data_IF_839962918803
#
_entry.id   IF_839962918803
#
_cell.length_a   1.000
_cell.length_b   1.000
_cell.length_c   1.000
_cell.angle_alpha   90.00
_cell.angle_beta   90.00
_cell.angle_gamma   90.00
#
_symmetry.space_group_name_H-M   'P 1'
#
loop_
_entity.id
_entity.type
_entity.pdbx_description
1 polymer ?
#
# COMPACT_ATOMS: atom_id res chain seq x y z
N UNK A 1 10.22 -0.28 -24.37
CA UNK A 1 9.16 -1.19 -23.59
C UNK A 1 8.10 -0.33 -22.91
N UNK A 2 6.73 0.12 -22.92
CA UNK A 2 5.83 0.67 -22.63
C UNK A 2 5.45 -0.02 -21.30
N UNK A 3 5.14 0.06 -20.35
CA UNK A 3 4.61 -0.62 -18.88
C UNK A 3 3.30 -0.91 -19.18
N UNK A 4 3.08 -1.94 -18.78
CA UNK A 4 1.73 -3.09 -19.34
C UNK A 4 0.25 -1.98 -18.14
N UNK A 5 1.13 -1.35 -17.29
CA UNK A 5 -0.27 -0.80 -16.43
C UNK A 5 -0.67 0.64 -17.76
N UNK A 6 0.48 1.37 -18.23
CA UNK A 6 0.00 2.65 -19.28
C UNK A 6 -0.92 1.68 -20.46
N UNK A 7 -0.48 0.94 -20.96
CA UNK A 7 -1.17 0.09 -22.61
C UNK A 7 -2.86 0.13 -21.47
N UNK A 8 -2.91 -0.22 -20.36
CA UNK A 8 -4.44 -0.65 -19.61
C UNK A 8 -5.35 0.77 -19.26
N UNK A 9 -4.29 1.31 -19.01
CA UNK A 9 -5.32 3.06 -18.63
C UNK A 9 -5.55 3.57 -20.09
N UNK A 10 -4.42 3.01 -20.73
CA UNK A 10 -4.86 3.79 -22.40
C UNK A 10 -5.54 2.78 -23.32
N UNK A 11 -6.35 1.62 -23.07
CA UNK A 11 -7.35 0.78 -23.35
C UNK A 11 -8.43 1.06 -22.45
N UNK A 12 -8.28 1.36 -21.74
CA UNK A 12 -9.62 2.14 -20.71
C UNK A 12 -9.84 3.17 -21.11
N UNK A 13 -9.62 4.71 -21.42
CA UNK A 13 -9.78 5.76 -21.87
C UNK A 13 -10.05 5.49 -23.50
N UNK A 14 -9.86 4.68 -24.28
CA UNK A 14 -10.36 4.58 -25.59
C UNK A 14 -11.92 3.71 -25.68
N UNK A 15 -12.02 2.87 -24.92
CA UNK A 15 -13.17 2.14 -24.82
C UNK A 15 -14.35 2.63 -23.89
N UNK A 16 -14.00 3.82 -22.99
CA UNK A 16 -14.56 4.15 -21.83
C UNK A 16 -15.41 5.59 -22.57
N UNK A 17 -16.35 6.13 -21.37
CA UNK A 17 -17.85 7.00 -21.69
C UNK A 17 -16.88 8.20 -22.59
N UNK A 18 -15.81 8.66 -22.48
CA UNK A 18 -15.34 9.85 -23.18
C UNK A 18 -14.18 9.60 -24.44
N UNK A 19 -14.21 7.95 -24.46
CA UNK A 19 -13.87 7.68 -25.78
C UNK A 19 -14.48 7.13 -27.16
N UNK A 20 -14.54 5.61 -26.86
CA UNK A 20 -15.54 5.05 -28.02
C UNK A 20 -16.82 5.01 -27.42
N UNK A 21 -16.98 5.23 -26.40
CA UNK A 21 -18.21 4.94 -25.64
C UNK A 21 -19.04 3.53 -25.15
N UNK A 22 -17.62 2.78 -25.49
CA UNK A 22 -18.33 0.92 -25.01
C UNK A 22 -18.24 0.73 -24.14
N UNK A 23 -17.94 1.05 -23.31
CA UNK A 23 -17.59 0.80 -21.74
C UNK A 23 -18.82 2.13 -21.05
N UNK A 24 -20.30 1.76 -20.56
CA UNK A 24 -20.66 2.45 -19.70
C UNK A 24 -20.64 2.24 -18.12
N UNK A 25 -20.40 3.44 -17.23
CA UNK A 25 -20.24 3.29 -16.04
C UNK A 25 -21.22 2.42 -15.36
N UNK A 26 -21.37 0.90 -15.22
CA UNK A 26 -22.73 0.56 -14.02
C UNK A 26 -22.30 0.02 -12.81
N UNK A 27 -23.26 -0.61 -12.19
CA UNK A 27 -22.90 -0.87 -11.08
C UNK A 27 -21.69 -2.53 -11.07
N UNK A 28 -21.80 -2.54 -12.15
CA UNK A 28 -20.75 -3.70 -12.54
C UNK A 28 -19.38 -3.66 -12.64
N UNK A 29 -19.38 -2.42 -13.76
CA UNK A 29 -18.06 -1.62 -13.63
C UNK A 29 -17.22 -1.31 -12.19
N UNK A 30 -18.48 -0.77 -11.81
CA UNK A 30 -18.01 -0.08 -10.17
C UNK A 30 -17.39 -1.29 -9.66
N UNK A 31 -18.47 -2.16 -9.51
CA UNK A 31 -18.17 -3.24 -8.39
C UNK A 31 -16.65 -4.08 -9.27
N UNK A 32 -16.29 -4.19 -9.86
CA UNK A 32 -14.71 -4.81 -10.98
C UNK A 32 -13.75 -3.57 -10.48
N UNK A 33 -14.06 -2.43 -10.50
CA UNK A 33 -13.23 -1.21 -10.25
C UNK A 33 -12.95 -1.38 -8.33
N UNK A 34 -13.99 -1.67 -7.55
CA UNK A 34 -13.81 -2.00 -6.02
C UNK A 34 -13.02 -3.00 -5.55
N UNK A 35 -13.23 -4.22 -6.57
CA UNK A 35 -12.51 -5.36 -6.89
C UNK A 35 -11.06 -5.35 -7.03
N UNK A 36 -10.58 -5.10 -7.95
CA UNK A 36 -9.34 -4.52 -8.75
C UNK A 36 -8.64 -3.57 -7.28
N UNK A 37 -9.04 -2.80 -7.42
CA UNK A 37 -8.66 -1.84 -5.99
C UNK A 37 -8.45 -2.29 -4.85
N UNK A 38 -9.13 -2.89 -4.59
CA UNK A 38 -8.81 -3.91 -3.21
C UNK A 38 -7.94 -5.20 -3.39
N UNK A 39 -7.60 -5.89 -4.18
CA UNK A 39 -6.48 -6.55 -5.13
C UNK A 39 -4.92 -5.94 -5.09
N UNK A 40 -5.43 -4.40 -5.62
CA UNK A 40 -3.92 -4.05 -6.02
C UNK A 40 -3.70 -3.79 -4.37
N UNK A 41 -4.47 -3.37 -3.52
CA UNK A 41 -4.14 -2.99 -2.17
C UNK A 41 -3.37 -4.09 -1.07
N UNK A 42 -4.39 -5.67 -1.46
CA UNK A 42 -3.74 -6.50 -0.88
C UNK A 42 -2.24 -6.84 -1.45
N UNK A 43 -1.94 -7.04 -2.07
CA UNK A 43 -0.78 -7.58 -3.57
C UNK A 43 0.33 -6.19 -2.59
N UNK A 44 0.03 -5.02 -2.77
CA UNK A 44 0.93 -3.84 -2.17
C UNK A 44 1.15 -4.38 -0.46
N UNK A 45 0.08 -4.12 0.29
CA UNK A 45 0.82 -5.08 1.91
C UNK A 45 1.05 -6.65 1.66
N UNK A 46 1.22 -7.00 0.80
CA UNK A 46 1.89 -8.54 0.95
C UNK A 46 3.73 -8.41 0.42
N UNK A 47 3.99 -6.91 -0.34
CA UNK A 47 5.20 -7.10 -0.46
C UNK A 47 6.08 -5.92 0.13
N UNK A 48 5.43 -5.82 1.65
CA UNK A 48 5.59 -4.86 2.78
C UNK A 48 6.49 -5.79 3.61
N UNK A 49 7.75 -6.03 4.16
CA UNK A 49 7.97 -6.64 5.16
C UNK A 49 8.15 -5.47 6.37
N UNK A 50 7.21 -5.81 6.94
CA UNK A 50 6.81 -5.37 8.66
C UNK A 50 8.11 -5.19 9.41
N UNK A 51 9.17 -6.28 9.25
CA UNK A 51 10.17 -6.03 10.23
C UNK A 51 11.14 -5.03 9.82
N UNK A 52 11.47 -4.78 8.22
CA UNK A 52 12.26 -3.40 8.01
C UNK A 52 11.82 -2.33 8.04
N UNK A 53 10.23 -2.39 7.95
CA UNK A 53 9.61 -0.90 8.73
C UNK A 53 10.16 -0.44 10.33
N UNK A 54 9.93 -1.21 10.74
CA UNK A 54 10.05 -1.53 12.97
C UNK A 54 11.81 -0.71 12.89
N UNK A 55 12.08 -0.82 12.14
CA UNK A 55 13.56 -0.16 12.20
C UNK A 55 14.21 1.14 12.02
N UNK A 56 15.04 1.58 12.26
CA UNK A 56 15.76 2.98 11.90
C UNK A 56 15.48 3.16 10.77
N UNK A 57 15.31 2.54 9.68
CA UNK A 57 15.04 2.90 8.43
C UNK A 57 13.94 3.73 8.26
N UNK A 58 12.89 2.47 8.55
CA UNK A 58 11.34 2.63 8.15
C UNK A 58 10.83 4.03 9.09
N UNK A 59 11.59 4.42 10.62
CA UNK A 59 11.87 6.13 10.84
C UNK A 59 12.07 7.24 10.29
N UNK A 60 12.69 7.28 9.23
CA UNK A 60 13.64 8.08 8.69
C UNK A 60 12.33 8.05 7.50
N UNK A 61 12.09 7.08 7.02
CA UNK A 61 11.38 6.98 6.12
C UNK A 61 9.81 8.10 6.30
N UNK A 62 9.57 7.70 7.47
CA UNK A 62 8.10 8.19 7.91
C UNK A 62 8.21 9.11 8.10
N UNK A 63 9.40 10.17 8.84
CA UNK A 63 9.68 11.31 8.93
C UNK A 63 10.09 12.20 7.10
N UNK A 64 10.87 11.60 6.90
CA UNK A 64 10.39 12.05 5.12
C UNK A 64 9.64 12.25 4.64
N UNK A 65 8.20 11.17 4.28
CA UNK A 65 7.67 11.29 3.99
C UNK A 65 6.64 12.08 4.73
N UNK A 66 6.23 12.76 6.01
CA UNK A 66 5.85 13.33 6.20
C UNK A 66 6.28 15.06 6.51
N UNK A 67 7.37 15.15 5.87
CA UNK A 67 8.20 16.73 5.34
C UNK A 67 7.68 16.36 4.26
N UNK A 68 8.13 15.30 3.43
CA UNK A 68 7.36 15.81 1.55
C UNK A 68 5.78 16.05 1.87
N UNK A 69 5.16 15.46 2.77
CA UNK A 69 3.42 15.94 2.87
C UNK A 69 3.27 17.47 3.43
N UNK A 70 4.34 17.85 4.20
CA UNK A 70 4.15 18.81 4.55
C UNK A 70 4.40 19.69 3.23
N UNK A 71 5.67 19.88 2.85
CA UNK A 71 6.21 20.35 1.47
C UNK A 71 4.81 20.58 0.59
N UNK A 72 4.52 19.05 0.07
CA UNK A 72 2.97 19.34 -0.46
C UNK A 72 1.53 20.15 -0.07
N UNK A 73 1.56 19.78 1.26
CA UNK A 73 0.43 20.66 1.38
C UNK A 73 0.93 22.59 1.35
N UNK A 74 2.28 22.74 1.60
CA UNK A 74 2.47 24.51 1.30
C UNK A 74 2.31 24.96 -0.33
N UNK A 75 2.93 23.80 -0.90
CA UNK A 75 2.64 23.82 -2.50
C UNK A 75 1.46 24.15 -3.24
N UNK A 76 0.22 23.24 -2.30
CA UNK A 76 -0.76 23.68 -2.74
C UNK A 76 -1.56 24.99 -2.22
N UNK A 77 -1.07 24.88 -0.96
CA UNK A 77 -1.02 26.94 -0.46
C UNK A 77 -0.90 27.44 -1.52
N UNK A 78 0.40 27.31 -1.82
CA UNK A 78 0.80 28.94 -2.74
C UNK A 78 0.25 29.13 -4.55
N UNK A 79 0.08 27.88 -4.83
CA UNK A 79 -0.76 27.23 -5.92
C UNK A 79 -2.36 28.34 -6.14
N UNK A 80 -3.05 27.98 -4.92
CA UNK A 80 -4.13 28.77 -4.76
C UNK A 80 -5.44 27.81 -5.20
N UNK A 81 -5.03 26.47 -5.31
CA UNK A 81 -6.02 25.34 -5.27
C UNK A 81 -7.23 25.61 -4.42
N UNK A 82 -8.54 25.70 -5.82
CA UNK A 82 -9.94 26.15 -5.27
C UNK A 82 -10.44 25.59 -4.02
N UNK A 83 -10.75 26.52 -3.33
CA UNK A 83 -11.07 25.76 -1.57
C UNK A 83 -9.87 25.67 -0.55
N UNK A 84 -8.58 26.48 -0.76
CA UNK A 84 -7.04 26.43 -0.26
C UNK A 84 -7.05 24.28 -0.10
N UNK A 85 -5.95 24.20 1.03
CA UNK A 85 -4.87 23.36 1.04
C UNK A 85 -6.02 22.59 1.59
N UNK A 86 -6.60 23.16 2.56
CA UNK A 86 -7.37 22.09 3.56
C UNK A 86 -8.77 21.39 3.22
N UNK A 87 -9.26 21.69 1.60
CA UNK A 87 -10.06 21.88 0.77
C UNK A 87 -10.15 20.05 0.82
N UNK A 88 -11.30 19.16 0.10
CA UNK A 88 -11.19 17.74 -0.83
C UNK A 88 -9.99 17.90 -1.66
N UNK A 89 -10.29 18.97 -2.53
CA UNK A 89 -9.23 18.66 -3.75
C UNK A 89 -8.01 18.93 -3.32
N UNK A 90 -7.53 20.24 -2.35
CA UNK A 90 -6.38 20.47 -1.87
C UNK A 90 -5.71 19.19 -0.95
N UNK A 91 -6.43 18.71 -0.50
CA UNK A 91 -5.99 17.11 0.61
C UNK A 91 -5.82 16.32 -0.60
N UNK A 92 -6.44 16.05 -1.57
CA UNK A 92 -6.48 14.91 -2.83
C UNK A 92 -4.85 15.34 -3.41
N UNK A 93 -4.75 16.65 -4.17
CA UNK A 93 -3.37 16.88 -4.67
C UNK A 93 -2.30 16.62 -3.94
N UNK A 94 -2.22 17.52 -2.89
CA UNK A 94 -0.99 17.26 -1.71
C UNK A 94 -1.11 15.88 -1.45
N UNK A 95 -1.87 14.69 -1.04
CA UNK A 95 -1.90 13.47 -0.89
C UNK A 95 -1.04 12.59 -2.03
N UNK A 96 -1.91 12.81 -3.30
CA UNK A 96 -1.23 12.12 -4.84
C UNK A 96 0.23 12.75 -4.91
N UNK A 97 0.72 13.83 -4.56
CA UNK A 97 1.65 13.97 -5.25
C UNK A 97 3.05 13.32 -4.07
N UNK A 98 2.62 12.55 -2.89
CA UNK A 98 3.82 12.23 -1.88
C UNK A 98 3.52 10.80 -2.04
N UNK A 99 2.76 10.31 -3.27
CA UNK A 99 2.27 8.79 -3.57
C UNK A 99 3.34 8.10 -4.42
N UNK A 100 3.78 7.00 -3.83
CA UNK A 100 4.75 6.37 -4.80
C UNK A 100 3.72 4.86 -4.64
N UNK A 101 4.99 4.44 -5.71
CA UNK A 101 4.12 3.08 -6.03
C UNK A 101 5.90 1.88 -6.45
N UNK A 102 5.92 0.85 -5.10
CA UNK A 102 7.02 0.35 -4.91
C UNK A 102 6.99 -0.92 -6.13
N UNK A 103 5.74 -1.58 -6.51
CA UNK A 103 5.35 -2.40 -7.47
C UNK A 103 5.97 -1.57 -9.07
N UNK A 104 6.47 -1.02 -9.52
CA UNK A 104 7.06 -0.53 -10.56
C UNK A 104 7.97 -0.65 -10.26
N UNK A 105 8.80 -0.43 -9.15
CA UNK A 105 10.00 -0.48 -8.81
C UNK A 105 11.14 -1.76 -7.85
N UNK A 106 9.95 -2.37 -7.47
CA UNK A 106 10.77 -4.07 -7.17
C UNK A 106 10.70 -4.57 -7.99
N UNK A 107 10.66 -5.09 -9.49
CA UNK A 107 11.24 -5.71 -10.32
C UNK A 107 12.56 -5.33 -11.19
N UNK A 108 12.31 -4.13 -10.80
CA UNK A 108 14.38 -2.78 -11.24
C UNK A 108 14.96 -3.43 -10.24
N UNK A 109 14.77 -3.62 -9.18
CA UNK A 109 15.81 -3.55 -7.61
C UNK A 109 16.30 -5.06 -7.71
N UNK A 110 15.51 -5.94 -8.01
CA UNK A 110 15.66 -7.37 -8.02
C UNK A 110 16.10 -7.71 -9.43
N UNK A 111 16.03 -7.26 -10.86
CA UNK A 111 16.62 -7.38 -11.55
C UNK A 111 18.31 -6.83 -11.69
N UNK A 112 18.44 -5.74 -11.03
CA UNK A 112 19.74 -5.08 -10.51
C UNK A 112 20.40 -5.34 -9.73
N UNK A 113 20.16 -6.96 -8.86
CA UNK A 113 20.54 -7.55 -7.53
C UNK A 113 20.68 -6.35 -6.53
N UNK A 114 19.79 -5.09 -6.48
CA UNK A 114 20.12 -4.11 -5.27
C UNK A 114 19.37 -4.48 -4.41
N UNK A 115 18.17 -5.33 -4.21
CA UNK A 115 17.34 -5.41 -3.27
C UNK A 115 18.31 -6.01 -1.77
N UNK A 116 19.10 -6.74 -1.74
CA UNK A 116 20.02 -7.33 -0.40
C UNK A 116 20.72 -6.28 0.27
N UNK A 117 20.87 -4.55 -0.77
CA UNK A 117 21.71 -3.25 -0.50
C UNK A 117 21.12 -2.44 0.82
N UNK A 118 21.68 -1.60 1.82
CA UNK A 118 21.25 -0.42 2.07
C UNK A 118 20.43 0.38 1.36
N UNK A 119 21.13 0.39 -0.19
CA UNK A 119 20.44 1.36 -1.17
C UNK A 119 18.37 0.31 -1.35
N UNK A 120 19.00 -0.72 -1.71
CA UNK A 120 17.65 -1.17 -1.90
C UNK A 120 16.45 -1.22 -0.94
N UNK A 121 17.11 -1.76 0.41
CA UNK A 121 16.38 -1.60 1.95
C UNK A 121 16.11 -0.05 1.83
N UNK A 122 16.85 1.19 1.89
CA UNK A 122 16.11 2.59 1.78
C UNK A 122 15.27 2.46 0.94
N UNK A 123 14.95 2.13 -0.57
CA UNK A 123 14.25 2.51 -1.42
C UNK A 123 12.63 1.77 -1.35
N UNK A 124 12.89 0.70 -0.77
CA UNK A 124 11.71 -0.09 -0.29
C UNK A 124 10.73 0.46 1.32
N UNK A 125 11.90 0.85 2.34
CA UNK A 125 11.13 1.39 3.34
C UNK A 125 10.44 2.95 3.08
N UNK A 126 11.35 4.08 1.99
CA UNK A 126 10.40 4.89 1.53
C UNK A 126 9.30 4.85 1.09
N UNK A 127 9.75 3.54 0.37
CA UNK A 127 8.48 3.35 -0.96
C UNK A 127 7.40 2.77 -0.02
N UNK A 128 7.22 1.97 0.70
CA UNK A 128 6.29 1.36 1.60
C UNK A 128 5.82 2.16 2.24
N UNK A 129 6.40 3.33 2.69
CA UNK A 129 5.83 4.66 3.78
C UNK A 129 5.00 5.46 2.60
N UNK A 130 5.64 6.11 1.52
CA UNK A 130 5.10 6.97 0.53
C UNK A 130 3.73 5.81 -0.36
N UNK A 131 3.93 4.80 0.10
CA UNK A 131 2.14 3.90 -0.78
C UNK A 131 1.14 3.95 0.39
N UNK A 132 1.08 3.75 1.75
CA UNK A 132 0.67 3.64 2.95
C UNK A 132 -0.13 4.30 3.58
N UNK A 133 1.17 5.45 3.35
CA UNK A 133 0.52 7.21 3.96
C UNK A 133 -0.53 7.86 3.14
N UNK A 134 -0.43 8.10 2.30
CA UNK A 134 -1.35 8.75 0.95
C UNK A 134 -2.60 8.04 1.15
N UNK A 135 -2.67 6.57 1.16
CA UNK A 135 -4.26 5.94 1.86
C UNK A 135 -4.66 6.44 2.93
N UNK A 136 -3.75 6.40 4.29
CA UNK A 136 -4.13 5.96 5.48
C UNK A 136 -4.83 7.95 5.71
N UNK A 137 -4.06 8.65 5.03
CA UNK A 137 -4.09 10.37 4.89
C UNK A 137 -5.78 10.37 4.03
N UNK A 138 -5.62 9.89 3.11
CA UNK A 138 -7.00 10.21 2.33
C UNK A 138 -8.38 9.31 3.10
N UNK A 139 -7.81 8.45 3.57
CA UNK A 139 -9.00 7.69 4.40
C UNK A 139 -9.31 8.52 5.50
N UNK A 140 -8.55 8.62 6.12
CA UNK A 140 -8.95 9.94 7.25
C UNK A 140 -9.47 11.73 7.38
N UNK A 141 -9.00 11.47 6.23
CA UNK A 141 -9.60 13.23 5.44
C UNK A 141 -10.06 13.50 4.90
N UNK A 142 -10.33 12.86 3.44
CA UNK A 142 -11.42 12.14 2.72
C UNK A 142 -13.11 11.49 2.64
N UNK A 143 -12.81 10.89 3.91
CA UNK A 143 -13.58 9.77 4.18
C UNK A 143 -15.24 10.62 4.15
N UNK A 144 -15.94 10.10 3.20
CA UNK A 144 -17.25 10.72 3.72
C UNK A 144 -18.32 10.31 4.45
N UNK A 145 -17.84 9.74 5.46
CA UNK A 145 -18.22 9.50 7.16
C UNK A 145 -17.40 10.98 7.88
N UNK A 146 -17.78 11.19 8.88
CA UNK A 146 -17.30 12.10 10.08
C UNK A 146 -16.26 11.27 10.36
N UNK A 147 -14.96 12.18 10.86
CA UNK A 147 -13.86 11.85 11.01
C UNK A 147 -13.59 10.84 12.08
N UNK A 148 -14.66 10.55 13.12
CA UNK A 148 -14.66 9.71 14.12
C UNK A 148 -15.06 7.95 13.92
N UNK A 149 -15.79 8.09 12.80
CA UNK A 149 -16.79 6.74 12.47
C UNK A 149 -14.96 6.17 11.81
N UNK A 150 -14.40 7.14 10.70
CA UNK A 150 -13.08 6.60 10.07
C UNK A 150 -12.04 6.38 10.95
N UNK A 151 -11.87 6.87 12.10
CA UNK A 151 -11.26 6.38 12.82
C UNK A 151 -11.71 5.42 13.72
N UNK A 152 -12.71 4.92 13.99
CA UNK A 152 -13.45 3.82 14.49
C UNK A 152 -13.24 2.26 13.88
N UNK A 153 -13.31 2.60 12.02
CA UNK A 153 -13.45 1.64 11.06
C UNK A 153 -11.84 1.16 10.95
N UNK A 154 -11.07 2.47 10.86
CA UNK A 154 -9.69 1.93 10.57
C UNK A 154 -9.08 1.73 12.16
N UNK A 155 -9.06 1.85 12.97
CA UNK A 155 -8.74 0.55 14.62
C UNK A 155 -9.51 -0.31 14.63
N UNK A 156 -10.71 -0.91 14.12
CA UNK A 156 -11.52 -2.09 14.10
C UNK A 156 -10.26 -3.04 12.90
N UNK A 157 -10.21 -2.47 11.91
CA UNK A 157 -9.29 -3.04 10.80
C UNK A 157 -8.06 -3.64 11.56
N UNK A 158 -7.49 -2.11 12.20
CA UNK A 158 -6.09 -2.63 12.54
C UNK A 158 -6.32 -3.98 14.07
N UNK A 159 -7.01 -3.79 14.90
CA UNK A 159 -6.88 -4.83 15.55
C UNK A 159 -7.47 -5.99 14.89
N UNK A 160 -8.47 -6.17 13.97
CA UNK A 160 -8.64 -7.90 13.20
C UNK A 160 -7.18 -8.12 12.56
N UNK A 161 -6.46 -6.58 12.00
CA UNK A 161 -5.24 -7.52 10.99
C UNK A 161 -4.33 -7.65 11.99
N UNK A 162 -4.12 -7.51 13.43
CA UNK A 162 -3.14 -7.97 14.09
C UNK A 162 -3.72 -8.81 15.04
N UNK A 163 -4.99 -9.45 14.98
CA UNK A 163 -5.25 -10.60 15.18
C UNK A 163 -5.09 -11.72 14.18
N UNK A 164 -5.45 -11.59 13.16
CA UNK A 164 -5.32 -12.75 12.39
C UNK A 164 -3.29 -12.91 11.88
N UNK A 165 -2.33 -11.73 12.19
CA UNK A 165 -0.84 -11.84 12.29
C UNK A 165 -0.53 -12.54 12.96
N UNK A 166 -1.45 -11.78 14.60
CA UNK A 166 -0.68 -13.24 15.46
C UNK A 166 -1.50 -14.48 15.51
N UNK A 167 -2.68 -15.11 15.18
CA UNK A 167 -3.34 -16.21 14.99
C UNK A 167 -2.29 -16.84 13.54
N UNK A 168 -1.99 -16.55 12.64
CA UNK A 168 -1.29 -16.84 11.57
C UNK A 168 0.38 -17.38 12.62
N UNK A 169 0.98 -16.46 13.07
CA UNK A 169 2.06 -16.78 14.13
C UNK A 169 2.17 -18.04 14.81
N UNK A 170 0.54 -17.97 15.48
CA UNK A 170 0.77 -19.11 16.29
C UNK A 170 0.72 -20.30 15.57
N UNK A 171 -0.25 -20.60 14.83
CA UNK A 171 -0.32 -21.91 14.06
C UNK A 171 1.22 -21.98 13.15
N UNK A 172 1.50 -21.36 12.82
CA UNK A 172 2.97 -21.34 11.89
C UNK A 172 4.17 -21.82 12.69
N UNK A 173 4.05 -21.22 14.25
CA UNK A 173 4.59 -22.06 15.34
C UNK A 173 4.67 -23.64 15.78
N UNK A 174 3.47 -23.68 15.99
CA UNK A 174 2.89 -24.87 16.59
C UNK A 174 3.44 -26.11 15.25
N UNK A 175 2.68 -25.27 13.93
CA UNK A 175 3.54 -26.64 12.79
C UNK A 175 4.38 -26.67 12.79
N UNK A 176 5.64 -25.83 12.77
CA UNK A 176 6.80 -26.34 12.86
C UNK A 176 7.10 -27.57 13.97
N UNK A 177 6.92 -26.76 15.07
CA UNK A 177 6.94 -28.01 16.77
C UNK A 177 6.62 -29.47 16.32
N UNK A 178 5.36 -29.80 15.44
CA UNK A 178 4.96 -30.90 15.10
C UNK A 178 5.88 -31.15 13.91
N UNK A 179 6.09 -30.76 13.12
CA UNK A 179 7.76 -31.25 12.08
C UNK A 179 8.53 -31.97 12.50
N UNK A 180 8.87 -30.86 13.47
CA UNK A 180 10.24 -31.49 14.61
C UNK A 180 10.07 -32.64 15.16
N UNK A 181 8.70 -32.54 15.95
CA UNK A 181 8.89 -33.67 16.60
C UNK A 181 8.30 -34.81 16.00
N UNK A 182 7.84 -35.08 14.87
CA UNK A 182 8.14 -35.97 13.59
C UNK A 182 9.61 -36.94 12.73
N UNK A 183 10.53 -35.59 12.88
CA UNK A 183 11.32 -35.60 12.47
C UNK A 183 12.71 -36.26 13.41
N UNK A 184 11.95 -35.93 14.81
CA UNK A 184 13.12 -36.56 15.67
C UNK A 184 12.31 -37.99 16.27
N UNK A 185 10.93 -38.20 16.18
CA UNK A 185 10.41 -39.67 16.02
C UNK A 185 11.14 -40.50 15.43
N UNK A 186 11.14 -40.16 13.80
CA UNK A 186 11.28 -40.66 13.06
C UNK A 186 13.12 -41.22 12.99
N UNK A 187 13.92 -40.54 13.37
CA UNK A 187 15.39 -41.19 13.69
C UNK A 187 15.78 -41.90 14.72
N UNK A 188 15.04 -41.93 15.90
CA UNK A 188 15.00 -42.70 17.16
C UNK A 188 14.54 -44.45 16.53
N UNK A 189 13.44 -44.37 15.55
CA UNK A 189 13.18 -45.63 15.45
C UNK A 189 14.18 -46.97 14.39
N UNK A 190 15.44 -46.25 14.15
CA UNK A 190 16.34 -46.70 12.54
C UNK A 190 17.33 -47.22 13.35
N UNK A 191 17.47 -46.97 14.74
CA UNK A 191 17.95 -47.93 15.42
C UNK A 191 17.29 -49.25 16.31
#
# INVERSE_FOLDING_TARGET
LVPEVVLLILGGMLIGPHGLGLAVEDSSIELLRELGVAFLFLMAGYEIDINELRGAGGRHAAVAWLLSLGLAFGAVSVIGVTGGAASANGIAIATAMTSTAIGTILPILRDRGLLPTAVGASILNHGAVGEVGPILVMALLLGSRSTWASMVILGVFLIITLLIVRFTSRVKRVGRRLVEAIHLGASTTAQ
#
